data_IF_380489801681
#
_entry.id   IF_380489801681
#
_cell.length_a   1.000
_cell.length_b   1.000
_cell.length_c   1.000
_cell.angle_alpha   90.00
_cell.angle_beta   90.00
_cell.angle_gamma   90.00
#
_symmetry.space_group_name_H-M   'P 1'
#
loop_
_entity.id
_entity.type
_entity.pdbx_description
1 polymer ?
#
# COMPACT_ATOMS: atom_id res chain seq x y z
N UNK A 1 -12.28 -8.68 -5.49
CA UNK A 1 -12.00 -7.40 -5.07
C UNK A 1 -11.93 -6.45 -3.93
N UNK A 2 -12.53 -7.55 -2.85
CA UNK A 2 -12.92 -7.17 -1.73
C UNK A 2 -11.93 -7.34 -0.24
N UNK A 3 -10.83 -7.87 -0.49
CA UNK A 3 -9.77 -8.17 0.62
C UNK A 3 -8.82 -7.59 1.38
N UNK A 4 -8.72 -6.28 0.73
CA UNK A 4 -7.94 -5.29 0.72
C UNK A 4 -8.11 -3.63 1.02
N UNK A 5 -8.69 -3.64 2.21
CA UNK A 5 -9.05 -2.02 2.64
C UNK A 5 -7.98 -1.30 2.99
N UNK A 6 -7.51 -0.23 1.63
CA UNK A 6 -6.42 0.34 1.44
C UNK A 6 -7.11 1.64 2.27
N UNK A 7 -6.25 2.21 3.49
CA UNK A 7 -7.12 3.16 4.57
C UNK A 7 -6.18 4.49 3.55
N UNK A 8 -7.27 5.54 3.43
CA UNK A 8 -7.37 7.03 2.85
C UNK A 8 -7.52 6.66 1.64
N UNK A 9 -7.61 5.64 0.76
CA UNK A 9 -7.97 5.50 -0.83
C UNK A 9 -9.82 5.89 -1.63
N UNK A 10 -10.28 5.19 0.20
CA UNK A 10 -11.69 5.05 -0.59
C UNK A 10 -12.63 5.95 -1.19
N UNK A 11 -12.03 7.42 -1.55
CA UNK A 11 -13.57 8.25 -1.85
C UNK A 11 -12.81 8.12 -3.24
N UNK A 12 -11.09 7.72 -3.76
CA UNK A 12 -11.24 8.17 -5.37
C UNK A 12 -11.71 6.78 -5.33
N UNK A 13 -11.52 5.43 -5.27
CA UNK A 13 -12.49 3.65 -5.24
C UNK A 13 -13.98 4.23 -5.29
N UNK A 14 -14.51 5.36 -4.65
CA UNK A 14 -16.06 5.41 -5.03
C UNK A 14 -16.14 5.82 -5.98
N UNK A 15 -15.42 7.05 -6.62
CA UNK A 15 -15.92 7.92 -7.72
C UNK A 15 -15.66 7.06 -8.33
N UNK A 16 -14.37 6.04 -8.91
CA UNK A 16 -13.74 5.19 -9.96
C UNK A 16 -15.34 4.20 -10.20
N UNK A 17 -15.74 3.73 -8.71
CA UNK A 17 -16.74 2.84 -8.73
C UNK A 17 -18.28 3.80 -9.53
N UNK A 18 -18.86 4.65 -9.21
CA UNK A 18 -19.49 5.38 -9.84
C UNK A 18 -19.21 5.58 -11.35
N UNK A 19 -18.53 5.57 -11.63
CA UNK A 19 -17.69 6.48 -13.24
C UNK A 19 -18.25 4.79 -13.68
N UNK A 20 -18.01 3.56 -13.10
CA UNK A 20 -17.92 2.42 -13.53
C UNK A 20 -19.97 2.17 -13.37
N UNK A 21 -20.36 2.69 -12.85
CA UNK A 21 -21.68 2.03 -12.70
C UNK A 21 -22.77 2.89 -14.08
N UNK A 22 -21.70 3.72 -14.55
CA UNK A 22 -22.69 4.88 -15.60
C UNK A 22 -22.44 3.56 -17.15
N UNK A 23 -21.92 2.41 -16.67
CA UNK A 23 -22.73 1.27 -17.99
C UNK A 23 -20.92 0.62 -18.34
N UNK A 24 -21.20 -0.54 -18.86
CA UNK A 24 -19.96 -1.36 -19.33
C UNK A 24 -19.31 -0.44 -20.71
N UNK A 25 -19.82 0.36 -21.12
CA UNK A 25 -18.62 1.03 -22.19
C UNK A 25 -18.19 1.71 -21.91
N UNK A 26 -18.61 2.73 -20.37
CA UNK A 26 -17.77 3.52 -20.15
C UNK A 26 -16.17 3.16 -19.15
N UNK A 27 -17.02 1.73 -19.07
CA UNK A 27 -15.79 1.07 -18.34
C UNK A 27 -14.57 0.39 -19.59
N UNK A 28 -14.79 -0.35 -20.13
CA UNK A 28 -14.41 -0.78 -21.48
C UNK A 28 -13.61 0.61 -22.65
N UNK A 29 -14.20 1.62 -22.89
CA UNK A 29 -13.91 2.54 -23.71
C UNK A 29 -12.92 3.49 -22.92
N UNK A 30 -12.87 3.13 -21.77
CA UNK A 30 -11.67 3.79 -20.93
C UNK A 30 -11.93 5.21 -20.66
N UNK A 31 -13.06 5.41 -20.88
CA UNK A 31 -13.94 6.99 -19.83
C UNK A 31 -13.56 7.38 -18.89
N UNK A 32 -13.31 6.09 -17.97
CA UNK A 32 -12.95 6.41 -16.42
C UNK A 32 -11.40 6.38 -16.18
N UNK A 33 -10.85 6.41 -16.91
CA UNK A 33 -8.98 6.57 -17.09
C UNK A 33 -8.42 7.33 -16.47
N UNK A 34 -9.25 8.23 -15.72
CA UNK A 34 -8.50 10.08 -15.13
C UNK A 34 -8.13 9.32 -13.70
N UNK A 35 -10.08 8.85 -13.71
CA UNK A 35 -10.49 8.35 -11.96
C UNK A 35 -9.42 6.98 -11.43
N UNK A 36 -9.22 6.19 -12.59
CA UNK A 36 -8.29 4.90 -12.51
C UNK A 36 -6.87 5.95 -12.08
N UNK A 37 -6.09 6.41 -13.00
CA UNK A 37 -5.12 6.86 -12.32
C UNK A 37 -5.21 7.74 -11.36
N UNK A 38 -5.50 8.34 -10.19
CA UNK A 38 -6.08 8.78 -9.07
C UNK A 38 -5.69 7.40 -8.26
N UNK A 39 -7.09 6.18 -8.32
CA UNK A 39 -6.44 5.58 -7.51
C UNK A 39 -5.36 5.03 -7.05
N UNK A 40 -4.18 4.31 -8.99
CA UNK A 40 -3.38 3.70 -8.39
C UNK A 40 -2.27 4.94 -7.85
N UNK A 41 -2.48 5.77 -7.89
CA UNK A 41 -1.29 7.11 -7.80
C UNK A 41 -1.25 6.78 -5.55
N UNK A 42 -2.44 6.92 -5.78
CA UNK A 42 -3.51 6.40 -4.02
C UNK A 42 -2.31 5.48 -3.38
N UNK A 43 -2.71 4.42 -3.91
CA UNK A 43 -2.56 2.81 -3.63
C UNK A 43 -0.95 2.82 -4.14
N UNK A 44 -0.86 3.60 -5.08
CA UNK A 44 1.42 3.47 -4.58
C UNK A 44 1.94 3.94 -3.73
N UNK A 45 1.59 5.28 -3.45
CA UNK A 45 1.85 6.56 -2.11
C UNK A 45 1.32 5.01 -0.46
N UNK A 46 0.52 4.12 -0.40
CA UNK A 46 0.44 4.00 0.57
C UNK A 46 1.46 2.70 0.95
N UNK A 47 1.29 1.85 -0.47
CA UNK A 47 2.26 0.51 -0.55
C UNK A 47 4.13 1.20 -0.49
N UNK A 48 4.57 2.65 -0.93
CA UNK A 48 5.69 3.21 -0.35
C UNK A 48 6.12 3.03 1.53
N UNK A 49 4.98 3.94 1.70
CA UNK A 49 4.79 4.24 3.12
C UNK A 49 4.81 2.63 4.06
N UNK A 50 3.91 1.98 3.56
CA UNK A 50 4.13 0.93 4.43
C UNK A 50 5.95 -0.07 3.90
N UNK A 51 6.30 0.30 3.33
CA UNK A 51 7.59 -0.41 2.37
C UNK A 51 8.65 0.42 3.61
N UNK A 52 8.21 1.76 3.81
CA UNK A 52 9.38 2.46 4.46
C UNK A 52 9.07 1.44 5.91
N UNK A 53 7.70 1.74 6.51
CA UNK A 53 7.75 1.33 7.88
C UNK A 53 8.35 -0.13 7.96
N UNK A 54 7.83 -0.98 6.94
CA UNK A 54 8.34 -2.48 6.99
C UNK A 54 9.70 -2.33 7.40
N UNK A 55 10.66 -1.53 6.52
CA UNK A 55 12.11 -1.39 6.37
C UNK A 55 12.78 -0.87 7.66
N UNK A 56 11.92 0.37 8.92
CA UNK A 56 12.53 0.54 9.74
C UNK A 56 12.40 -0.33 10.80
N UNK A 57 11.17 -0.91 10.90
CA UNK A 57 10.86 -2.03 11.66
C UNK A 57 12.23 -3.33 11.66
N UNK A 58 12.47 -3.72 10.30
CA UNK A 58 13.62 -4.79 10.20
C UNK A 58 14.97 -4.52 10.60
N UNK A 59 15.12 -2.97 10.17
CA UNK A 59 16.31 -2.32 11.13
C UNK A 59 16.26 -2.51 12.45
N UNK A 60 15.31 -2.19 12.91
CA UNK A 60 15.34 -2.13 14.54
C UNK A 60 15.13 -3.66 15.17
N UNK A 61 14.66 -4.64 14.60
CA UNK A 61 14.93 -6.02 14.77
C UNK A 61 16.11 -6.31 14.59
N UNK A 62 16.77 -5.98 13.81
CA UNK A 62 18.05 -6.39 13.15
C UNK A 62 19.42 -5.79 13.78
N UNK A 63 19.15 -4.60 14.21
CA UNK A 63 19.74 -4.08 15.53
C UNK A 63 19.89 -4.82 17.16
N UNK A 64 18.42 -4.89 17.13
CA UNK A 64 18.22 -5.84 18.48
C UNK A 64 18.95 -6.82 18.30
N UNK A 65 18.86 -7.86 17.88
CA UNK A 65 19.05 -9.23 17.31
C UNK A 65 20.88 -9.12 17.44
N UNK A 66 21.22 -8.39 16.54
CA UNK A 66 22.56 -8.18 16.77
C UNK A 66 23.52 -7.90 18.03
N UNK A 67 22.79 -7.01 18.71
CA UNK A 67 23.10 -6.97 20.26
C UNK A 67 22.66 -8.00 20.96
N UNK A 68 22.08 -8.53 21.10
CA UNK A 68 21.42 -10.09 21.57
C UNK A 68 23.26 -10.91 21.13
N UNK A 69 23.11 -11.35 20.06
CA UNK A 69 23.96 -11.97 20.00
C UNK A 69 25.50 -11.95 20.02
N UNK A 70 25.66 -10.42 20.42
CA UNK A 70 26.91 -9.77 20.68
C UNK A 70 26.94 -10.13 22.16
N UNK A 71 25.92 -10.02 22.93
CA UNK A 71 25.90 -10.24 24.08
C UNK A 71 26.48 -11.83 24.96
N UNK A 72 25.37 -12.58 23.87
CA UNK A 72 25.99 -14.31 24.22
C UNK A 72 27.40 -14.63 23.91
N UNK A 73 28.40 -13.62 22.78
CA UNK A 73 29.44 -14.20 22.34
C UNK A 73 30.65 -13.83 23.34
N UNK A 74 29.80 -12.46 24.22
CA UNK A 74 30.68 -12.02 25.37
C UNK A 74 31.00 -12.52 26.65
N UNK A 75 29.83 -13.21 26.83
CA UNK A 75 29.62 -14.05 28.27
C UNK A 75 29.52 -15.45 27.73
N UNK A 76 29.89 -16.15 26.70
CA UNK A 76 30.40 -17.76 26.45
C UNK A 76 32.05 -17.82 26.84
#
# INVERSE_FOLDING_TARGET
MADHVVQGCEEIMTALDECHAKGFLWKCMGMCSGLKTEVNKCLRAERVERTVKNREEAKEKRAKMKAIWADIDANS
#
